data_IF_012073136794
#
_entry.id   IF_012073136794
#
_cell.length_a   1.000
_cell.length_b   1.000
_cell.length_c   1.000
_cell.angle_alpha   90.00
_cell.angle_beta   90.00
_cell.angle_gamma   90.00
#
_symmetry.space_group_name_H-M   'P 1'
#
loop_
_entity.id
_entity.type
_entity.pdbx_description
1 polymer ?
#
# COMPACT_ATOMS: atom_id res chain seq x y z
N UNK A 1 -0.93 -6.11 55.08
CA UNK A 1 -0.08 -5.34 53.94
C UNK A 1 -1.32 -6.25 52.43
N UNK A 2 -1.84 -5.06 51.24
CA UNK A 2 -2.42 -5.43 50.59
C UNK A 2 -1.31 -5.20 49.46
N UNK A 3 -0.85 -6.78 48.51
CA UNK A 3 -0.19 -6.86 47.27
C UNK A 3 -1.06 -5.98 46.43
N UNK A 4 -0.15 -4.89 46.12
CA UNK A 4 -0.99 -4.19 44.89
C UNK A 4 -0.58 -5.34 43.54
N UNK A 5 -1.27 -6.14 42.66
CA UNK A 5 -0.37 -6.23 41.77
C UNK A 5 -0.58 -5.44 41.11
N UNK A 6 0.65 -5.70 40.32
CA UNK A 6 0.99 -5.02 39.30
C UNK A 6 0.72 -5.94 38.50
N UNK A 7 -0.42 -5.07 37.49
CA UNK A 7 -0.54 -5.54 36.12
C UNK A 7 0.36 -5.10 35.19
N UNK A 8 1.25 -5.78 34.87
CA UNK A 8 2.26 -5.69 33.77
C UNK A 8 1.13 -5.25 32.68
N UNK A 9 1.38 -4.07 31.99
CA UNK A 9 0.13 -4.13 30.81
C UNK A 9 0.92 -4.33 29.23
N UNK A 10 1.18 -5.33 29.35
CA UNK A 10 1.60 -5.96 27.96
C UNK A 10 0.88 -5.16 26.51
N UNK A 11 1.63 -5.51 25.88
CA UNK A 11 1.56 -4.46 24.66
C UNK A 11 0.68 -4.58 23.84
N UNK A 12 -0.19 -3.88 23.17
CA UNK A 12 -1.61 -4.73 22.69
C UNK A 12 -1.43 -3.91 21.11
N UNK A 13 -1.72 -4.95 20.24
CA UNK A 13 -2.05 -4.86 19.02
C UNK A 13 -2.98 -5.21 18.37
N UNK A 14 -3.25 -4.28 17.33
CA UNK A 14 -4.33 -4.08 16.48
C UNK A 14 -4.17 -4.09 14.69
N UNK A 15 -5.37 -4.37 14.23
CA UNK A 15 -5.39 -4.08 12.79
C UNK A 15 -6.86 -3.34 12.36
N UNK A 16 -6.24 -1.94 12.35
CA UNK A 16 -7.60 -1.20 11.89
C UNK A 16 -7.93 -1.04 10.39
N UNK A 17 -8.77 -1.11 10.40
CA UNK A 17 -9.94 -0.58 9.19
C UNK A 17 -10.39 0.30 8.15
N UNK A 18 -10.41 1.12 7.53
CA UNK A 18 -11.61 2.50 7.47
C UNK A 18 -12.10 2.26 6.52
N UNK A 19 -13.03 2.27 6.26
CA UNK A 19 -14.15 2.45 5.26
C UNK A 19 -15.14 3.35 4.44
N UNK A 20 -14.97 4.25 3.32
CA UNK A 20 -15.25 5.02 3.13
C UNK A 20 -17.05 4.62 2.08
N UNK A 21 -17.59 4.26 1.89
CA UNK A 21 -19.14 3.92 1.64
C UNK A 21 -19.23 4.69 0.20
N UNK A 22 -20.06 4.31 -0.69
CA UNK A 22 -20.46 4.67 -2.07
C UNK A 22 -21.38 5.31 -2.32
N UNK A 23 -21.64 5.74 -0.82
CA UNK A 23 -23.06 6.51 -1.29
C UNK A 23 -22.63 8.12 -1.66
N UNK A 24 -21.96 8.71 -1.21
CA UNK A 24 -21.52 10.21 -1.58
C UNK A 24 -20.57 10.43 -2.44
N UNK A 25 -20.34 9.17 -3.46
CA UNK A 25 -18.81 9.41 -4.57
C UNK A 25 -18.69 7.65 -4.64
N UNK A 26 -17.28 8.25 -5.06
CA UNK A 26 -16.54 6.69 -5.09
C UNK A 26 -16.07 6.51 -3.70
N UNK A 27 -16.09 5.24 -3.20
CA UNK A 27 -15.92 4.64 -2.05
C UNK A 27 -14.59 3.94 -1.61
N UNK A 28 -13.98 4.21 -0.49
CA UNK A 28 -12.43 3.33 -0.44
C UNK A 28 -12.26 2.70 0.78
N UNK A 29 -11.17 1.93 0.56
CA UNK A 29 -11.13 1.20 1.83
C UNK A 29 -9.36 1.44 2.48
N UNK A 30 -9.09 1.64 3.54
CA UNK A 30 -7.49 1.51 4.21
C UNK A 30 -7.05 0.42 5.10
N UNK A 31 -6.26 0.35 5.35
CA UNK A 31 -5.54 -0.23 6.32
C UNK A 31 -4.58 0.34 7.78
N UNK A 32 -4.91 0.52 8.90
CA UNK A 32 -3.63 0.29 9.43
C UNK A 32 -3.44 -0.46 10.74
N UNK A 33 -2.20 -0.61 11.20
CA UNK A 33 -1.50 -1.41 12.02
C UNK A 33 -1.61 -0.54 13.34
N UNK A 34 -1.80 -0.74 14.53
CA UNK A 34 -1.95 0.16 15.83
C UNK A 34 -1.31 -0.98 16.69
N UNK A 35 0.10 -0.72 17.06
CA UNK A 35 0.87 -1.01 18.80
C UNK A 35 0.56 0.27 19.46
N UNK A 36 -0.19 -0.48 21.11
CA UNK A 36 0.26 0.22 22.21
C UNK A 36 0.32 -0.03 22.91
N UNK A 37 1.42 0.84 23.14
CA UNK A 37 2.60 -0.25 24.31
C UNK A 37 2.09 0.27 25.98
N UNK A 38 3.09 -0.63 26.70
CA UNK A 38 2.39 -0.62 28.55
C UNK A 38 2.65 0.66 28.67
N UNK A 39 3.59 1.75 28.41
CA UNK A 39 3.80 2.84 28.27
C UNK A 39 2.77 4.24 27.79
N UNK A 40 1.98 3.71 27.28
CA UNK A 40 1.14 4.58 26.45
C UNK A 40 1.25 5.19 25.15
N UNK A 41 2.39 4.92 24.96
CA UNK A 41 3.11 5.54 23.74
C UNK A 41 2.06 4.44 22.24
N UNK A 42 1.57 5.16 21.56
CA UNK A 42 1.08 4.51 20.45
C UNK A 42 1.45 4.26 18.92
N UNK A 43 1.79 3.58 18.34
CA UNK A 43 2.35 4.31 17.12
C UNK A 43 1.27 3.31 16.32
N UNK A 44 1.37 4.05 14.65
CA UNK A 44 0.01 3.95 13.95
C UNK A 44 0.97 3.25 12.10
N UNK A 45 0.93 2.66 11.64
CA UNK A 45 1.46 2.32 10.14
C UNK A 45 0.15 2.19 9.71
N UNK A 46 0.15 3.10 8.53
CA UNK A 46 -0.74 3.28 7.52
C UNK A 46 -0.88 3.18 6.07
N UNK A 47 -1.83 1.96 5.56
CA UNK A 47 -1.55 1.85 4.55
C UNK A 47 -2.84 2.09 3.31
N UNK A 48 -2.86 2.98 2.24
CA UNK A 48 -3.92 2.96 1.41
C UNK A 48 -2.91 3.89 0.16
N UNK A 49 -3.77 2.98 -1.21
CA UNK A 49 -3.83 3.30 -2.63
C UNK A 49 -4.74 3.69 -2.75
N UNK A 50 -4.68 4.50 -3.98
CA UNK A 50 -5.16 5.72 -4.67
C UNK A 50 -4.86 6.02 -6.05
N UNK A 51 -5.54 6.50 -7.24
CA UNK A 51 -5.37 6.83 -8.54
C UNK A 51 -4.49 7.92 -8.71
N UNK A 52 -3.86 8.26 -7.93
CA UNK A 52 -3.46 10.12 -8.01
C UNK A 52 -4.69 11.55 -8.41
N UNK A 53 -4.07 12.47 -8.96
CA UNK A 53 -5.39 13.01 -9.68
C UNK A 53 -5.36 13.40 -10.77
N UNK A 54 -4.22 12.91 -11.46
CA UNK A 54 -4.31 12.80 -13.37
C UNK A 54 -4.60 11.32 -13.19
N UNK A 55 -4.34 10.21 -12.64
CA UNK A 55 -5.05 8.79 -12.74
C UNK A 55 -6.37 8.85 -12.25
N UNK A 56 -6.91 9.66 -11.00
CA UNK A 56 -8.45 9.99 -11.10
C UNK A 56 -9.23 10.47 -12.05
N UNK A 57 -8.56 11.74 -13.02
CA UNK A 57 -9.20 11.99 -14.17
C UNK A 57 -9.38 10.50 -15.42
N UNK A 58 -8.30 9.96 -15.87
CA UNK A 58 -8.35 8.90 -16.52
C UNK A 58 -8.99 8.12 -15.85
N UNK A 59 -9.41 7.59 -14.67
CA UNK A 59 -10.19 6.31 -14.32
C UNK A 59 -11.63 7.24 -14.27
N UNK A 60 -12.02 8.50 -13.92
CA UNK A 60 -12.94 9.37 -14.35
C UNK A 60 -14.01 9.30 -16.31
N UNK A 61 -13.08 9.33 -16.66
CA UNK A 61 -13.07 8.97 -18.31
C UNK A 61 -13.07 7.76 -18.78
N UNK A 62 -12.50 7.17 -18.33
CA UNK A 62 -12.61 5.29 -19.08
C UNK A 62 -13.49 4.70 -17.53
N UNK A 63 -13.88 5.20 -17.24
CA UNK A 63 -14.91 5.14 -16.28
C UNK A 63 -13.94 3.69 -15.40
N UNK A 64 -13.40 3.55 -14.48
CA UNK A 64 -12.13 2.93 -14.20
C UNK A 64 -11.54 1.77 -14.90
N UNK A 65 -11.56 1.47 -16.35
CA UNK A 65 -11.41 0.29 -17.68
C UNK A 65 -9.87 -0.03 -17.28
N UNK A 66 -9.35 1.19 -17.10
CA UNK A 66 -7.52 1.71 -17.27
C UNK A 66 -6.62 1.65 -16.11
N UNK A 67 -6.12 0.56 -15.94
CA UNK A 67 -5.34 1.11 -14.52
C UNK A 67 -4.31 1.97 -14.54
N UNK A 68 -4.34 2.90 -13.43
CA UNK A 68 -3.17 3.88 -13.36
C UNK A 68 -2.25 3.91 -13.04
N UNK A 69 -1.31 4.70 -12.15
CA UNK A 69 0.05 4.60 -11.10
C UNK A 69 -0.75 4.58 -10.02
N UNK A 70 -0.62 3.60 -9.33
CA UNK A 70 -1.08 3.87 -8.09
C UNK A 70 -0.52 5.05 -7.02
N UNK A 71 -0.51 5.51 -6.20
CA UNK A 71 -0.21 6.38 -5.19
C UNK A 71 -0.33 6.18 -3.32
N UNK A 72 0.30 6.83 -2.96
CA UNK A 72 -0.22 5.97 -1.40
C UNK A 72 -0.19 7.09 -0.48
N UNK A 73 -1.15 7.27 0.47
CA UNK A 73 -1.66 8.41 1.58
C UNK A 73 0.22 8.87 1.90
N UNK A 74 -0.42 9.95 2.32
CA UNK A 74 0.37 10.36 3.09
C UNK A 74 0.17 10.33 4.98
N UNK A 75 -1.08 10.15 5.00
CA UNK A 75 -1.40 10.38 6.49
C UNK A 75 -2.34 9.72 6.50
N UNK A 76 -2.63 8.99 7.48
CA UNK A 76 -4.52 8.60 7.99
C UNK A 76 -5.71 8.89 7.90
N UNK A 77 -5.02 10.56 8.36
CA UNK A 77 -6.23 11.56 8.86
C UNK A 77 -7.18 11.43 8.18
N UNK A 78 -7.12 11.95 6.56
CA UNK A 78 -8.03 12.00 5.86
C UNK A 78 -8.82 10.46 5.39
N UNK A 79 -8.23 9.63 5.26
CA UNK A 79 -8.89 8.89 5.64
C UNK A 79 -10.00 8.33 6.57
N UNK A 80 -9.39 8.11 8.03
CA UNK A 80 -10.04 8.45 8.85
C UNK A 80 -11.13 9.32 9.08
N UNK A 81 -10.76 10.30 8.73
CA UNK A 81 -12.08 11.75 8.63
C UNK A 81 -13.23 11.39 7.49
N UNK A 82 -13.03 10.51 6.37
CA UNK A 82 -13.78 9.97 5.19
C UNK A 82 -14.64 9.01 5.67
N UNK A 83 -14.24 8.24 5.74
CA UNK A 83 -14.38 7.07 6.42
C UNK A 83 -15.96 7.06 6.89
N UNK A 84 -16.83 6.19 6.68
CA UNK A 84 -18.14 5.85 7.27
C UNK A 84 -17.89 5.07 8.43
N UNK A 85 -17.01 3.83 8.18
CA UNK A 85 -17.05 2.60 8.80
C UNK A 85 -15.13 2.55 9.55
N UNK A 86 -15.09 2.67 10.78
CA UNK A 86 -14.09 2.23 11.20
C UNK A 86 -14.13 0.62 12.09
N UNK A 87 -13.50 -0.17 11.36
CA UNK A 87 -13.61 -1.92 12.02
C UNK A 87 -12.38 -1.72 12.70
N UNK A 88 -12.44 -2.46 13.82
CA UNK A 88 -10.99 -2.84 14.46
C UNK A 88 -10.98 -4.15 14.86
N UNK A 89 -9.65 -4.76 15.16
CA UNK A 89 -9.71 -6.67 15.29
C UNK A 89 -8.48 -6.60 16.56
N UNK A 90 -8.15 -7.29 17.68
CA UNK A 90 -7.20 -7.52 18.21
C UNK A 90 -6.53 -8.70 17.71
N UNK A 91 -4.87 -8.43 17.63
CA UNK A 91 -3.92 -9.39 16.92
C UNK A 91 -2.91 -9.69 18.12
N UNK A 92 -2.64 -11.14 17.79
CA UNK A 92 -1.17 -11.37 18.78
C UNK A 92 0.22 -10.22 17.76
N UNK A 93 1.32 -10.33 19.01
CA UNK A 93 2.28 -10.03 18.13
C UNK A 93 2.98 -10.61 16.78
N UNK A 94 2.94 -11.48 16.20
CA UNK A 94 2.91 -11.89 14.99
C UNK A 94 2.26 -11.97 13.96
N UNK A 95 1.15 -11.74 14.07
CA UNK A 95 -0.17 -11.24 13.20
C UNK A 95 0.06 -10.14 12.79
N UNK A 96 0.26 -8.80 14.03
CA UNK A 96 1.16 -7.67 13.97
C UNK A 96 1.97 -7.58 12.74
N UNK A 97 3.27 -7.71 13.53
CA UNK A 97 4.52 -7.79 12.60
C UNK A 97 4.38 -8.42 11.27
N UNK A 98 3.38 -9.84 11.05
CA UNK A 98 3.44 -10.22 9.66
C UNK A 98 2.26 -8.92 8.76
N UNK A 99 1.82 -8.38 9.45
CA UNK A 99 0.64 -7.15 8.84
C UNK A 99 1.50 -6.27 8.37
N UNK A 100 2.60 -5.63 9.13
CA UNK A 100 2.90 -4.49 8.73
C UNK A 100 4.70 -5.05 8.09
N UNK A 101 4.72 -6.25 8.10
CA UNK A 101 5.70 -6.38 6.96
C UNK A 101 5.26 -6.45 5.45
N UNK A 102 3.78 -6.60 5.34
CA UNK A 102 3.08 -6.64 4.26
C UNK A 102 2.91 -5.15 3.97
N UNK A 103 2.47 -4.26 4.79
CA UNK A 103 2.16 -2.95 4.33
C UNK A 103 3.65 -2.36 4.20
N UNK A 104 4.62 -2.30 4.33
CA UNK A 104 5.90 -1.87 4.01
C UNK A 104 6.72 -2.63 2.54
N UNK A 105 6.24 -3.86 2.34
CA UNK A 105 6.35 -4.43 0.83
C UNK A 105 5.49 -3.89 -0.25
N UNK A 106 4.01 -3.43 0.16
CA UNK A 106 3.02 -2.69 -0.53
C UNK A 106 3.28 -1.30 -0.71
N UNK A 107 3.80 -0.45 0.34
CA UNK A 107 4.92 0.67 0.39
C UNK A 107 5.67 1.21 -0.82
N UNK A 108 6.48 -0.35 -0.81
CA UNK A 108 7.75 -0.15 -1.40
C UNK A 108 7.77 -0.46 -3.00
N UNK A 109 6.37 -1.30 -3.40
CA UNK A 109 6.11 -1.56 -4.50
C UNK A 109 5.65 -0.72 -5.07
N UNK A 110 4.27 0.31 -4.51
CA UNK A 110 3.77 1.26 -4.50
C UNK A 110 4.70 2.66 -5.50
N UNK A 111 5.78 2.75 -4.27
CA UNK A 111 6.83 3.61 -4.54
C UNK A 111 7.82 3.42 -5.69
N UNK A 112 7.90 2.48 -5.88
CA UNK A 112 9.07 1.84 -6.81
C UNK A 112 7.88 1.87 -8.31
N UNK A 113 6.89 2.03 -8.43
CA UNK A 113 5.69 2.25 -9.69
C UNK A 113 5.59 0.69 -9.87
N UNK A 114 5.87 -0.14 -8.94
CA UNK A 114 5.44 -1.86 -9.49
C UNK A 114 4.17 -2.19 -9.21
N UNK A 115 3.02 -1.22 -8.39
CA UNK A 115 1.88 -1.09 -8.40
C UNK A 115 1.07 -0.30 -8.68
N UNK A 116 0.09 -1.13 -10.03
CA UNK A 116 -0.91 0.09 -10.69
C UNK A 116 -2.23 -0.13 -9.86
N UNK A 117 -3.44 1.23 -9.80
CA UNK A 117 -4.71 1.40 -9.37
C UNK A 117 -5.26 1.31 -10.35
N UNK A 118 -6.32 0.11 -9.98
CA UNK A 118 -7.31 -0.35 -10.88
C UNK A 118 -8.73 -0.31 -10.21
N UNK A 119 -9.82 0.45 -10.26
CA UNK A 119 -10.81 0.45 -10.02
C UNK A 119 -11.48 -0.98 -9.61
N UNK A 120 -11.34 -1.68 -10.70
CA UNK A 120 -12.10 -3.33 -11.09
C UNK A 120 -10.74 -4.50 -10.49
N UNK A 121 -9.60 -3.65 -10.13
CA UNK A 121 -8.60 -4.64 -9.64
C UNK A 121 -8.20 -5.95 -11.08
N UNK A 122 -7.60 -6.96 -10.34
CA UNK A 122 -7.59 -7.58 -11.07
C UNK A 122 -9.26 -8.44 -12.26
N UNK A 123 -10.27 -7.91 -11.65
CA UNK A 123 -11.29 -8.76 -12.27
C UNK A 123 -11.60 -7.94 -13.31
N UNK A 124 -11.15 -6.98 -14.21
CA UNK A 124 -11.24 -6.24 -15.54
C UNK A 124 -10.05 -6.71 -16.90
N UNK A 125 -10.00 -7.29 -17.64
CA UNK A 125 -9.28 -7.81 -18.56
C UNK A 125 -8.43 -7.06 -19.10
N UNK A 126 -8.68 -5.47 -19.47
CA UNK A 126 -7.85 -4.48 -19.74
C UNK A 126 -7.19 -4.34 -18.85
N UNK A 127 -7.17 -4.50 -17.58
CA UNK A 127 -6.45 -4.31 -16.60
C UNK A 127 -4.72 -4.83 -17.06
N UNK A 128 -5.34 -6.27 -16.68
CA UNK A 128 -3.94 -7.00 -16.95
C UNK A 128 -3.58 -6.82 -18.61
N UNK A 129 -3.93 -6.57 -19.76
CA UNK A 129 -3.28 -5.96 -20.44
C UNK A 129 -2.55 -5.47 -20.77
N UNK A 130 -2.74 -4.04 -19.77
CA UNK A 130 -2.12 -2.79 -19.79
C UNK A 130 -0.99 -3.32 -18.96
N UNK A 131 -1.26 -4.29 -18.06
CA UNK A 131 -0.21 -4.16 -16.64
C UNK A 131 1.07 -4.90 -17.52
N UNK A 132 0.52 -5.96 -18.45
CA UNK A 132 1.46 -6.41 -19.32
C UNK A 132 2.74 -5.16 -20.03
N UNK A 133 1.35 -4.18 -20.50
CA UNK A 133 2.35 -3.36 -21.49
C UNK A 133 3.40 -2.76 -20.54
N UNK A 134 2.53 -2.29 -19.52
CA UNK A 134 3.62 -1.50 -18.75
C UNK A 134 4.83 -2.67 -18.14
N UNK A 135 4.56 -3.70 -17.67
CA UNK A 135 5.95 -4.41 -17.62
C UNK A 135 6.87 -4.41 -18.47
N UNK A 136 6.34 -5.33 -19.85
CA UNK A 136 7.65 -5.54 -21.27
C UNK A 136 8.19 -4.04 -21.11
N UNK A 137 7.36 -2.70 -21.39
CA UNK A 137 7.91 -1.49 -21.10
C UNK A 137 9.21 -1.10 -20.08
N UNK A 138 8.87 -0.94 -18.78
CA UNK A 138 9.05 -1.02 -17.39
C UNK A 138 11.11 -1.62 -17.61
N UNK A 139 10.45 -3.05 -17.78
CA UNK A 139 11.50 -4.69 -18.23
C UNK A 139 12.84 -4.07 -19.46
N UNK A 140 12.11 -3.41 -20.64
CA UNK A 140 12.78 -3.71 -21.78
C UNK A 140 13.59 -2.31 -20.89
N UNK A 141 13.20 -0.98 -20.54
CA UNK A 141 13.98 0.32 -20.20
C UNK A 141 15.20 -0.58 -19.17
N UNK A 142 14.76 -1.41 -18.22
CA UNK A 142 15.34 -1.68 -17.12
C UNK A 142 16.65 -2.48 -17.78
N UNK A 143 16.26 -3.02 -18.89
CA UNK A 143 17.29 -4.47 -19.66
C UNK A 143 18.10 -3.11 -19.88
N UNK A 144 17.83 -2.46 -20.99
CA UNK A 144 18.96 -1.32 -21.73
C UNK A 144 19.48 -0.51 -20.72
N UNK A 145 18.95 0.05 -19.47
CA UNK A 145 20.10 0.44 -18.83
C UNK A 145 20.88 -0.46 -18.05
N UNK A 146 20.58 -1.59 -17.47
CA UNK A 146 21.28 -2.94 -17.25
C UNK A 146 22.72 -3.58 -17.60
N UNK A 147 22.42 -2.93 -19.13
CA UNK A 147 23.01 -3.49 -20.36
C UNK A 147 24.14 -2.44 -20.60
N UNK A 148 23.82 -1.30 -20.81
CA UNK A 148 24.82 -0.25 -20.66
C UNK A 148 25.95 -0.26 -19.54
N UNK A 149 25.25 -0.31 -18.11
CA UNK A 149 25.76 -0.28 -17.14
C UNK A 149 26.85 -1.26 -16.90
N UNK A 150 26.90 -2.63 -17.41
CA UNK A 150 27.66 -3.51 -17.07
C UNK A 150 28.61 -3.44 -18.32
N UNK A 151 28.30 -3.20 -19.26
CA UNK A 151 29.04 -3.38 -20.69
C UNK A 151 29.39 -2.16 -20.92
N UNK A 152 29.26 -0.86 -20.91
CA UNK A 152 29.30 0.63 -21.24
C UNK A 152 29.34 0.60 -22.74
N UNK A 153 28.81 -0.15 -23.53
CA UNK A 153 27.93 0.33 -24.98
C UNK A 153 26.84 -0.50 -25.21
N UNK A 154 26.59 0.48 -26.84
CA UNK A 154 25.15 0.36 -26.87
C UNK A 154 24.64 -1.20 -27.33
N UNK A 155 23.54 -1.42 -27.36
CA UNK A 155 23.28 -3.51 -27.06
C UNK A 155 23.09 -3.17 -28.91
N UNK A 156 24.09 -4.63 -29.56
CA UNK A 156 24.52 -4.91 -30.43
C UNK A 156 22.52 -5.18 -31.35
N UNK A 157 22.54 -4.45 -32.47
CA UNK A 157 21.37 -5.23 -33.57
C UNK A 157 21.87 -6.56 -34.19
N UNK A 158 20.44 -7.10 -34.29
CA UNK A 158 20.73 -8.13 -35.32
C UNK A 158 20.59 -7.77 -36.77
N UNK A 159 20.67 -8.34 -37.78
CA UNK A 159 20.50 -7.80 -39.28
C UNK A 159 19.08 -7.80 -39.44
N UNK A 160 17.92 -7.67 -38.86
CA UNK A 160 17.03 -6.99 -39.20
C UNK A 160 16.76 -5.75 -38.00
N UNK A 161 17.25 -5.07 -37.78
CA UNK A 161 17.58 -3.92 -36.56
C UNK A 161 16.82 -3.89 -35.27
N UNK A 162 16.90 -5.32 -35.42
CA UNK A 162 16.08 -5.80 -33.68
C UNK A 162 17.64 -5.81 -32.60
N UNK A 163 17.46 -5.29 -31.61
CA UNK A 163 18.05 -5.17 -30.31
C UNK A 163 18.10 -6.53 -29.68
N UNK A 164 19.41 -6.89 -29.86
CA UNK A 164 19.64 -8.74 -29.14
C UNK A 164 20.12 -8.31 -27.38
N UNK A 165 20.12 -8.28 -26.73
CA UNK A 165 20.15 -8.40 -25.54
C UNK A 165 20.72 -9.98 -25.10
N UNK A 166 21.90 -10.31 -24.17
CA UNK A 166 22.66 -11.39 -23.58
C UNK A 166 21.36 -11.80 -22.46
N UNK A 167 21.25 -13.11 -22.09
CA UNK A 167 20.23 -13.62 -21.16
C UNK A 167 20.39 -12.80 -19.90
N UNK A 168 21.88 -13.32 -19.60
CA UNK A 168 22.11 -12.54 -18.24
C UNK A 168 21.44 -10.52 -17.84
N UNK A 169 21.16 -10.34 -19.38
CA UNK A 169 20.69 -8.20 -19.19
C UNK A 169 19.74 -8.16 -18.81
N UNK A 170 19.22 -9.54 -19.39
CA UNK A 170 17.16 -9.15 -19.13
C UNK A 170 16.77 -9.22 -17.80
N UNK A 171 15.70 -7.71 -17.80
CA UNK A 171 15.34 -7.83 -16.09
C UNK A 171 13.86 -7.75 -16.57
N UNK A 172 13.12 -8.48 -15.19
CA UNK A 172 11.66 -8.27 -15.59
C UNK A 172 11.29 -7.92 -14.16
N UNK A 173 10.68 -6.61 -14.27
CA UNK A 173 9.92 -5.85 -13.79
C UNK A 173 8.41 -6.12 -13.61
N UNK A 174 8.03 -7.38 -12.17
CA UNK A 174 6.83 -7.61 -12.47
C UNK A 174 6.17 -6.16 -12.01
N UNK A 175 4.53 -6.02 -12.64
CA UNK A 175 3.53 -4.93 -12.33
C UNK A 175 2.13 -5.42 -11.91
N UNK A 176 2.02 -5.15 -10.99
CA UNK A 176 0.81 -5.70 -10.47
C UNK A 176 -0.22 -4.39 -10.04
N UNK A 177 -1.70 -5.03 -10.46
CA UNK A 177 -2.72 -3.85 -10.26
C UNK A 177 -3.44 -4.59 -9.13
N UNK A 178 -3.83 -3.61 -8.20
CA UNK A 178 -4.18 -3.75 -7.09
C UNK A 178 -5.74 -2.13 -6.88
N UNK A 179 -6.69 -2.98 -6.42
CA UNK A 179 -7.69 -1.38 -5.69
C UNK A 179 -7.32 -1.74 -4.11
N UNK A 180 -8.05 -0.61 -3.81
CA UNK A 180 -7.98 -0.33 -2.46
C UNK A 180 -8.35 -1.89 -1.35
N UNK A 181 -9.80 -2.24 -1.81
CA UNK A 181 -10.21 -3.96 -1.19
C UNK A 181 -8.85 -4.47 -1.36
N UNK A 182 -8.68 -4.59 -2.39
CA UNK A 182 -7.20 -6.23 -2.78
C UNK A 182 -6.48 -5.82 -2.04
N UNK A 183 -5.88 -4.47 -1.63
CA UNK A 183 -4.79 -4.06 -0.53
C UNK A 183 -4.50 -4.14 1.06
N UNK A 184 -5.80 -4.09 1.17
CA UNK A 184 -6.57 -4.59 2.54
C UNK A 184 -6.90 -5.63 2.51
N UNK A 185 -7.30 -6.23 1.84
CA UNK A 185 -6.96 -7.70 2.19
C UNK A 185 -5.49 -8.80 1.83
N UNK A 186 -4.69 -7.95 1.43
CA UNK A 186 -3.11 -8.09 0.87
C UNK A 186 -2.73 -8.25 2.99
N UNK A 187 -3.20 -7.67 3.30
CA UNK A 187 -2.80 -7.13 4.67
C UNK A 187 -3.05 -7.72 5.80
N UNK A 188 -4.77 -8.01 5.71
CA UNK A 188 -4.82 -9.16 5.87
C UNK A 188 -4.69 -10.47 6.52
N UNK A 189 -4.95 -10.97 4.91
CA UNK A 189 -3.70 -12.50 4.31
C UNK A 189 -2.50 -12.53 5.36
N UNK A 190 -2.09 -11.54 5.36
CA UNK A 190 -0.37 -11.60 5.57
C UNK A 190 -0.82 -11.79 7.58
N UNK A 191 -1.49 -11.52 8.16
CA UNK A 191 -2.00 -11.03 9.25
C UNK A 191 -2.19 -12.62 9.54
N UNK A 192 -2.96 -13.56 8.36
CA UNK A 192 -3.41 -15.02 9.12
C UNK A 192 -5.21 -14.64 8.61
N UNK A 193 -5.59 -13.29 8.41
CA UNK A 193 -7.21 -13.15 8.32
C UNK A 193 -7.24 -13.38 7.00
N UNK A 194 -8.20 -14.18 6.66
CA UNK A 194 -8.85 -14.11 5.32
C UNK A 194 -9.95 -13.74 4.74
N UNK A 195 -9.94 -12.66 4.77
CA UNK A 195 -11.39 -12.17 3.84
C UNK A 195 -11.64 -12.17 2.56
N UNK A 196 -12.67 -12.31 1.94
CA UNK A 196 -12.96 -13.37 0.63
C UNK A 196 -13.06 -10.99 -0.09
N UNK A 197 -12.43 -11.27 -1.15
CA UNK A 197 -12.31 -10.31 -2.06
C UNK A 197 -13.26 -9.68 -2.23
N UNK A 198 -13.38 -8.03 -2.69
CA UNK A 198 -14.81 -7.17 -2.99
C UNK A 198 -14.20 -6.49 -4.13
N UNK A 199 -15.11 -5.76 -4.97
CA UNK A 199 -14.61 -4.72 -5.61
C UNK A 199 -15.21 -3.40 -5.24
N UNK A 200 -16.16 -3.81 -4.59
CA UNK A 200 -16.96 -2.31 -3.56
C UNK A 200 -16.73 -2.63 -2.00
N UNK A 201 -16.03 -1.29 -1.89
CA UNK A 201 -15.50 -0.91 -0.68
C UNK A 201 -16.67 -1.59 0.38
N UNK A 202 -18.22 -1.12 0.01
CA UNK A 202 -19.10 -0.79 1.02
C UNK A 202 -19.60 -2.65 1.25
N UNK A 203 -19.41 -3.37 0.57
CA UNK A 203 -19.81 -4.79 0.94
C UNK A 203 -18.36 -5.59 1.49
N UNK A 204 -17.69 -4.24 2.18
CA UNK A 204 -16.33 -5.08 2.59
C UNK A 204 -16.40 -5.32 4.59
N UNK A 205 -17.71 -4.31 4.66
CA UNK A 205 -17.85 -4.01 5.95
C UNK A 205 -18.67 -5.75 6.65
N UNK A 206 -19.37 -5.79 6.06
CA UNK A 206 -19.89 -7.03 6.65
C UNK A 206 -18.91 -8.48 6.51
N UNK A 207 -18.12 -8.38 5.65
CA UNK A 207 -17.13 -9.30 5.14
C UNK A 207 -16.00 -9.05 6.58
N UNK A 208 -15.33 -8.03 6.73
CA UNK A 208 -14.66 -8.28 7.78
C UNK A 208 -15.68 -8.28 9.21
N UNK A 209 -16.46 -8.04 9.52
CA UNK A 209 -17.40 -8.69 10.88
C UNK A 209 -17.38 -10.07 10.86
N UNK A 210 -17.75 -10.59 9.97
CA UNK A 210 -17.46 -11.92 10.21
C UNK A 210 -16.34 -12.89 10.07
N UNK A 211 -15.15 -11.93 10.37
CA UNK A 211 -13.96 -12.13 10.61
C UNK A 211 -13.63 -11.89 11.75
N UNK A 212 -14.56 -11.31 12.76
CA UNK A 212 -14.40 -10.84 14.10
C UNK A 212 -13.72 -9.27 14.16
N UNK A 213 -13.42 -8.82 12.89
CA UNK A 213 -13.58 -7.11 13.51
C UNK A 213 -14.95 -6.50 13.93
N UNK A 214 -14.54 -5.55 14.97
CA UNK A 214 -15.60 -4.96 15.66
C UNK A 214 -16.13 -3.83 15.15
N UNK A 215 -16.89 -2.67 15.07
CA UNK A 215 -17.06 -1.54 14.53
C UNK A 215 -16.76 -0.64 16.15
N UNK A 216 -16.24 0.20 15.68
CA UNK A 216 -15.69 1.51 16.65
C UNK A 216 -16.22 2.66 16.15
N UNK A 217 -16.49 3.77 17.01
CA UNK A 217 -16.67 4.76 17.02
C UNK A 217 -15.55 5.88 16.89
N UNK A 218 -15.26 6.74 15.61
CA UNK A 218 -14.33 7.30 15.27
C UNK A 218 -14.07 8.55 16.18
N UNK A 219 -14.47 9.22 17.04
CA UNK A 219 -14.24 9.82 18.07
C UNK A 219 -13.14 8.44 19.70
N UNK A 220 -13.91 7.55 19.38
CA UNK A 220 -13.45 6.80 19.75
C UNK A 220 -11.96 5.83 19.90
N UNK A 221 -11.74 5.83 18.72
CA UNK A 221 -10.96 5.61 17.84
C UNK A 221 -10.12 6.20 17.77
N UNK A 222 -9.92 7.46 17.73
CA UNK A 222 -9.02 8.62 17.88
C UNK A 222 -8.67 9.54 19.40
N UNK A 223 -9.36 8.75 20.50
CA UNK A 223 -9.61 8.92 21.61
C UNK A 223 -8.71 7.92 22.22
N UNK A 224 -8.58 6.79 21.57
CA UNK A 224 -7.90 5.96 22.27
C UNK A 224 -6.52 5.68 21.58
N UNK A 225 -6.12 6.17 20.50
CA UNK A 225 -5.08 6.07 19.95
C UNK A 225 -4.37 6.91 19.67
N UNK A 226 -4.84 8.21 19.63
CA UNK A 226 -4.38 9.81 18.87
C UNK A 226 -4.50 10.39 19.96
N UNK A 227 -5.39 10.51 21.13
CA UNK A 227 -4.95 11.86 22.29
C UNK A 227 -4.07 11.81 22.68
N UNK A 228 -3.07 10.93 22.85
CA UNK A 228 -2.41 11.14 24.28
C UNK A 228 -0.77 12.18 23.37
N UNK A 229 -0.04 12.96 24.21
CA UNK A 229 0.57 14.12 23.66
C UNK A 229 1.65 13.38 23.06
N UNK A 230 1.69 12.38 22.34
CA UNK A 230 3.13 11.65 22.36
C UNK A 230 3.21 10.60 20.80
N UNK A 231 2.37 10.79 20.25
CA UNK A 231 2.00 10.24 18.58
C UNK A 231 3.00 10.92 17.87
N UNK A 232 4.43 10.27 17.64
CA UNK A 232 5.59 10.29 16.73
C UNK A 232 4.74 9.75 15.54
N UNK A 233 4.47 10.53 14.64
CA UNK A 233 4.27 10.09 13.04
C UNK A 233 6.17 10.00 12.83
N UNK A 234 6.40 8.49 12.63
CA UNK A 234 7.45 8.43 11.71
C UNK A 234 7.28 8.85 10.68
N UNK A 235 7.75 9.80 9.85
CA UNK A 235 8.03 10.23 8.74
C UNK A 235 8.87 9.09 8.19
N UNK A 236 9.28 8.72 6.65
CA UNK A 236 10.37 7.89 6.42
C UNK A 236 11.37 8.54 6.16
N UNK A 237 12.60 8.66 7.21
CA UNK A 237 13.65 9.31 6.87
C UNK A 237 14.13 9.30 5.70
N UNK A 238 14.34 10.74 5.27
CA UNK A 238 14.80 11.46 3.97
C UNK A 238 16.62 10.21 4.18
N UNK A 239 16.93 9.48 2.77
CA UNK A 239 17.80 8.77 2.65
C UNK A 239 19.15 9.81 2.44
N UNK A 240 20.29 9.30 3.00
CA UNK A 240 21.41 10.41 2.86
C UNK A 240 22.03 9.43 1.15
N UNK A 241 21.95 10.89 0.57
CA UNK A 241 22.74 10.21 -1.28
C UNK A 241 22.00 11.00 -1.73
N UNK A 242 21.92 12.21 -2.06
CA UNK A 242 22.18 12.76 -3.20
C UNK A 242 23.57 12.71 -3.74
N UNK A 243 24.03 12.90 -4.83
CA UNK A 243 25.55 13.00 -5.13
C UNK A 243 25.28 15.03 -5.75
N UNK A 244 26.15 15.55 -5.43
CA UNK A 244 26.23 16.74 -5.60
C UNK A 244 26.44 16.69 -7.01
N UNK A 245 25.99 17.82 -7.80
CA UNK A 245 26.33 18.01 -9.07
C UNK A 245 27.27 18.35 -9.33
N UNK A 246 28.05 17.95 -9.88
CA UNK A 246 29.68 18.54 -10.29
C UNK A 246 29.46 19.87 -10.93
N UNK A 247 29.48 21.35 -10.76
CA UNK A 247 29.63 22.38 -11.36
C UNK A 247 31.05 22.27 -12.66
N UNK A 248 30.24 22.74 -13.48
CA UNK A 248 31.63 22.58 -14.82
C UNK A 248 31.99 24.26 -14.86
N UNK A 249 33.22 23.92 -14.57
CA UNK A 249 33.66 25.37 -15.22
C UNK A 249 34.74 25.15 -16.09
N UNK A 250 35.25 25.53 -17.31
CA UNK A 250 35.96 25.64 -18.14
C UNK A 250 37.08 24.63 -18.40
#
# INVERSE_FOLDING_TARGET
MQTKSEETRDDQHFIGVFIKDTKEGPGHASVCTVKKKADGETKVTHTSIYPGPVGSLINGMLFGSVPVRAMLATTHEQDLDESDHVLLKSVDETAYKEAKATQQQIEHRASNGHTMYGVFGRFNPLATMTSRLFEAHKSAHKTIRRYQEHLGVHPPEDMCGIVVYPNHSHVVEPVEVHNCTSTVGEVLRGAGVEVPETLVPSFYTPRLENTGFTRMDKKEFTGRFFDSQTSTAETPSSFPGAPTPFSSSL
#
